data_IF_156508732400
#
_entry.id   IF_156508732400
#
_cell.length_a   1.000
_cell.length_b   1.000
_cell.length_c   1.000
_cell.angle_alpha   90.00
_cell.angle_beta   90.00
_cell.angle_gamma   90.00
#
_symmetry.space_group_name_H-M   'P 1'
#
loop_
_entity.id
_entity.type
_entity.pdbx_description
1 polymer ?
#
# COMPACT_ATOMS: atom_id res chain seq x y z
N UNK A 1 66.15 -70.40 -15.95
CA UNK A 1 67.62 -69.29 -15.30
C UNK A 1 67.36 -67.99 -16.04
N UNK A 2 67.77 -66.84 -15.18
CA UNK A 2 67.48 -65.67 -15.91
C UNK A 2 66.89 -64.50 -16.37
N UNK A 3 66.46 -63.48 -16.20
CA UNK A 3 67.26 -62.39 -16.11
C UNK A 3 66.94 -61.73 -17.27
N UNK A 4 65.89 -60.55 -17.61
CA UNK A 4 66.09 -59.32 -16.99
C UNK A 4 65.23 -58.58 -17.75
N UNK A 5 64.96 -57.67 -17.18
CA UNK A 5 64.65 -55.62 -17.19
C UNK A 5 64.28 -55.47 -18.33
N UNK A 6 63.45 -54.37 -18.02
CA UNK A 6 62.89 -53.19 -17.26
C UNK A 6 62.42 -52.26 -17.75
N UNK A 7 61.33 -51.21 -16.94
CA UNK A 7 61.08 -49.54 -18.08
C UNK A 7 59.67 -49.63 -18.68
N UNK A 8 58.53 -49.10 -18.22
CA UNK A 8 57.99 -48.03 -17.11
C UNK A 8 57.36 -47.28 -17.86
N UNK A 9 56.40 -47.08 -17.71
CA UNK A 9 55.38 -45.97 -17.90
C UNK A 9 53.97 -45.37 -17.12
N UNK A 10 53.92 -45.13 -16.26
CA UNK A 10 52.93 -44.16 -15.48
C UNK A 10 51.41 -45.09 -15.41
N UNK A 11 51.37 -45.04 -13.83
CA UNK A 11 49.97 -45.25 -12.94
C UNK A 11 48.57 -44.29 -13.16
N UNK A 12 47.99 -43.55 -13.75
CA UNK A 12 47.04 -42.64 -13.88
C UNK A 12 46.07 -43.45 -12.18
N UNK A 13 46.24 -43.14 -11.48
CA UNK A 13 45.26 -43.01 -10.39
C UNK A 13 44.76 -41.63 -9.84
N UNK A 14 43.74 -41.65 -10.03
CA UNK A 14 42.95 -40.73 -9.23
C UNK A 14 41.48 -40.40 -9.91
N UNK A 15 40.19 -41.32 -9.38
CA UNK A 15 38.92 -40.94 -8.90
C UNK A 15 38.97 -39.81 -8.23
N UNK A 16 38.57 -38.75 -9.31
CA UNK A 16 37.94 -36.97 -8.97
C UNK A 16 36.84 -37.30 -9.08
N UNK A 17 36.12 -37.71 -8.31
CA UNK A 17 34.17 -37.51 -7.84
C UNK A 17 34.48 -36.38 -7.60
N UNK A 18 33.33 -35.44 -8.96
CA UNK A 18 33.17 -34.25 -8.84
C UNK A 18 31.87 -34.48 -7.74
N UNK A 19 32.10 -34.55 -6.33
CA UNK A 19 30.55 -33.75 -5.70
C UNK A 19 29.86 -32.14 -5.89
N UNK A 20 29.32 -32.35 -7.04
CA UNK A 20 27.93 -30.92 -6.85
C UNK A 20 27.33 -31.15 -5.76
N UNK A 21 28.12 -30.10 -4.56
CA UNK A 21 27.33 -29.70 -3.02
C UNK A 21 26.23 -28.76 -4.12
N UNK A 22 25.16 -29.33 -4.27
CA UNK A 22 23.70 -28.60 -4.42
C UNK A 22 23.69 -27.79 -3.21
N UNK A 23 23.95 -26.69 -2.59
CA UNK A 23 23.50 -25.83 -1.82
C UNK A 23 21.80 -25.69 -1.75
N UNK A 24 21.35 -27.03 -1.43
CA UNK A 24 19.94 -26.68 -0.69
C UNK A 24 19.33 -25.74 0.02
N UNK A 25 18.97 -24.56 -0.63
CA UNK A 25 18.67 -23.49 0.28
C UNK A 25 17.49 -24.00 0.45
N UNK A 26 17.27 -24.08 1.84
CA UNK A 26 16.23 -24.88 2.72
C UNK A 26 15.50 -23.24 2.58
N UNK A 27 14.31 -23.58 2.27
CA UNK A 27 13.17 -22.52 2.54
C UNK A 27 13.28 -22.14 4.14
N UNK A 28 13.94 -20.62 4.44
CA UNK A 28 13.58 -20.35 5.70
C UNK A 28 12.47 -20.52 6.24
N UNK A 29 12.03 -21.47 7.23
CA UNK A 29 11.07 -21.64 7.76
C UNK A 29 9.88 -20.22 8.22
N UNK A 30 9.19 -19.44 7.39
CA UNK A 30 8.95 -18.40 7.40
C UNK A 30 7.79 -18.72 8.43
N UNK A 31 7.79 -18.38 9.88
CA UNK A 31 6.29 -18.18 10.56
C UNK A 31 5.38 -18.30 10.22
N UNK A 32 4.42 -18.72 11.15
CA UNK A 32 2.94 -18.19 10.83
C UNK A 32 2.96 -16.72 10.16
N UNK A 33 1.86 -16.69 9.00
CA UNK A 33 2.53 -14.82 8.80
C UNK A 33 1.55 -14.49 9.96
N UNK A 34 2.09 -12.89 9.98
CA UNK A 34 1.57 -12.55 11.34
C UNK A 34 1.36 -10.55 10.56
N UNK A 35 -0.12 -9.89 10.69
CA UNK A 35 -0.57 -8.94 9.87
C UNK A 35 -0.03 -8.06 11.52
N UNK A 36 0.57 -6.92 10.78
CA UNK A 36 0.85 -6.00 12.48
C UNK A 36 0.09 -4.71 12.22
N UNK A 37 0.10 -4.16 11.19
CA UNK A 37 -1.15 -3.14 11.01
C UNK A 37 -1.87 -2.80 9.70
N UNK A 38 -2.59 -2.00 9.22
CA UNK A 38 -3.12 -1.20 8.21
C UNK A 38 -3.09 0.27 8.25
N UNK A 39 -2.99 0.45 6.93
CA UNK A 39 -3.14 2.22 6.87
C UNK A 39 -4.37 2.48 7.25
N UNK A 40 -5.53 1.88 7.07
CA UNK A 40 -7.25 1.92 7.43
C UNK A 40 -7.50 1.27 8.52
N UNK A 41 -7.99 1.42 9.75
CA UNK A 41 -8.83 0.01 10.55
C UNK A 41 -10.08 0.77 10.34
N UNK A 42 -10.71 0.83 9.43
CA UNK A 42 -12.03 1.12 8.64
C UNK A 42 -12.17 1.83 7.55
N UNK A 43 -13.11 1.63 6.55
CA UNK A 43 -13.89 1.97 5.42
C UNK A 43 -14.44 1.78 4.43
N UNK A 44 -15.20 2.49 3.48
CA UNK A 44 -15.92 1.97 2.45
C UNK A 44 -15.76 0.94 1.46
N UNK A 45 -16.99 -0.25 1.53
CA UNK A 45 -16.34 -0.92 0.40
C UNK A 45 -15.96 -0.52 -0.63
N UNK A 46 -15.49 -1.60 -1.36
CA UNK A 46 -14.09 -0.73 -2.68
C UNK A 46 -13.48 0.24 -2.31
N UNK A 47 -13.06 0.48 -0.86
CA UNK A 47 -11.61 0.81 -0.74
C UNK A 47 -10.51 0.42 -0.74
N UNK A 48 -9.26 1.14 -1.28
CA UNK A 48 -7.95 0.30 -0.50
C UNK A 48 -7.37 0.46 0.19
N UNK A 49 -6.94 -1.33 0.49
CA UNK A 49 -5.94 -1.33 1.48
C UNK A 49 -4.58 -1.92 1.69
N UNK A 50 -4.07 -1.24 2.71
CA UNK A 50 -2.80 -1.53 2.58
C UNK A 50 -2.13 -2.19 3.50
N UNK A 51 -1.56 -3.15 4.08
CA UNK A 51 -1.42 -3.98 5.29
C UNK A 51 0.36 -4.67 4.95
N UNK A 52 0.41 -4.41 6.51
CA UNK A 52 1.90 -4.75 6.50
C UNK A 52 1.67 -5.79 8.09
N UNK A 53 3.11 -6.44 7.47
CA UNK A 53 3.29 -7.74 8.01
C UNK A 53 4.74 -8.12 8.14
N UNK A 54 4.95 -9.78 8.39
CA UNK A 54 5.66 -10.71 8.31
C UNK A 54 5.32 -11.87 8.00
N UNK A 55 6.67 -12.82 6.92
CA UNK A 55 5.94 -13.61 6.42
C UNK A 55 4.57 -13.38 5.66
N UNK A 56 4.62 -12.97 5.04
CA UNK A 56 3.18 -12.79 4.36
C UNK A 56 2.94 -13.88 3.04
N UNK A 57 4.61 -14.01 2.58
CA UNK A 57 4.95 -14.76 1.51
C UNK A 57 5.06 -13.90 0.28
N UNK A 58 6.52 -14.67 -0.21
CA UNK A 58 6.67 -14.00 -1.63
C UNK A 58 6.01 -14.21 -2.55
N UNK A 59 4.84 -14.89 -2.54
CA UNK A 59 3.54 -15.97 -3.71
C UNK A 59 2.38 -14.85 -3.17
N UNK A 60 1.72 -14.38 -4.09
CA UNK A 60 0.10 -14.08 -3.83
C UNK A 60 -0.31 -15.51 -3.13
N UNK A 61 -1.39 -15.08 -2.25
CA UNK A 61 -1.79 -16.01 -1.59
C UNK A 61 -3.54 -15.50 -1.71
N UNK A 62 -4.25 -15.45 -0.85
CA UNK A 62 -5.77 -14.97 -0.19
C UNK A 62 -5.54 -14.26 0.94
N UNK A 63 -6.50 -12.87 0.21
CA UNK A 63 -7.07 -11.91 1.60
C UNK A 63 -7.99 -12.02 1.61
N UNK A 64 -8.60 -11.93 2.79
CA UNK A 64 -10.02 -12.38 3.11
C UNK A 64 -10.71 -11.00 4.05
N UNK A 65 -11.71 -10.72 3.82
CA UNK A 65 -12.10 -9.69 4.08
C UNK A 65 -13.59 -10.22 5.02
N UNK A 66 -13.70 -9.96 6.38
CA UNK A 66 -14.50 -11.07 7.30
C UNK A 66 -14.25 -12.35 6.63
N UNK A 67 -15.63 -12.90 6.41
CA UNK A 67 -16.29 -14.65 5.83
C UNK A 67 -15.79 -13.68 4.10
N UNK A 68 -15.55 -13.20 3.42
CA UNK A 68 -15.66 -12.90 1.85
C UNK A 68 -13.76 -12.85 1.77
N UNK A 69 -13.44 -13.59 0.30
CA UNK A 69 -12.40 -13.34 -0.05
C UNK A 69 -12.68 -12.36 -1.53
N UNK A 70 -11.24 -11.87 -1.00
CA UNK A 70 -11.09 -10.43 -2.19
C UNK A 70 -10.73 -11.32 -3.20
N UNK A 71 -10.78 -10.92 -4.81
CA UNK A 71 -10.92 -11.24 -5.74
C UNK A 71 -9.32 -10.65 -6.04
N UNK A 72 -8.50 -11.73 -6.90
CA UNK A 72 -7.24 -11.81 -7.65
C UNK A 72 -7.04 -10.62 -8.29
N UNK A 73 -7.55 -9.88 -8.85
CA UNK A 73 -7.62 -8.48 -9.88
C UNK A 73 -7.82 -7.36 -8.73
N UNK A 74 -8.50 -7.68 -7.84
CA UNK A 74 -8.78 -6.40 -6.62
C UNK A 74 -7.50 -6.14 -5.57
N UNK A 75 -6.13 -7.55 -5.55
CA UNK A 75 -5.07 -7.62 -5.53
C UNK A 75 -4.43 -6.83 -6.02
N UNK A 76 -3.82 -5.62 -5.54
CA UNK A 76 -3.01 -4.30 -6.01
C UNK A 76 -1.69 -4.48 -6.38
N UNK A 77 -1.15 -5.02 -5.07
CA UNK A 77 -0.28 -5.59 -5.02
C UNK A 77 0.58 -6.60 -4.10
N UNK A 78 1.54 -7.27 -3.91
CA UNK A 78 1.44 -8.38 -3.28
C UNK A 78 3.20 -8.72 -3.03
N UNK A 79 3.86 -8.42 -1.72
CA UNK A 79 5.19 -8.84 -1.25
C UNK A 79 4.60 -9.29 0.81
N UNK A 80 6.15 -10.31 0.50
CA UNK A 80 6.15 -10.89 2.11
C UNK A 80 5.62 -10.35 3.58
N UNK A 81 6.11 -8.36 2.82
CA UNK A 81 5.81 -7.72 4.22
C UNK A 81 5.02 -6.73 4.20
N UNK A 82 4.12 -6.47 2.77
CA UNK A 82 2.98 -5.48 1.97
C UNK A 82 2.60 -6.00 1.59
N UNK A 83 0.91 -5.98 1.73
CA UNK A 83 -0.26 -6.49 0.41
C UNK A 83 -0.80 -5.24 0.07
N UNK A 84 -1.32 -4.73 -1.05
CA UNK A 84 -2.57 -3.68 -1.29
C UNK A 84 -3.41 -4.02 -1.66
N UNK A 85 -4.74 -4.30 -1.30
CA UNK A 85 -5.43 -4.55 -2.13
C UNK A 85 -7.76 -3.75 -1.79
N UNK A 86 -8.20 -4.03 -2.55
CA UNK A 86 -9.11 -3.84 -2.51
C UNK A 86 -10.41 -4.32 -2.11
N UNK A 87 -11.40 -3.28 -1.33
CA UNK A 87 -12.31 -4.43 -0.10
C UNK A 87 -13.34 -4.85 -1.26
N UNK A 88 -14.11 -6.07 -0.99
CA UNK A 88 -15.14 -6.37 -1.82
C UNK A 88 -16.30 -5.44 -1.67
N UNK A 89 -17.01 -5.90 -3.05
CA UNK A 89 -17.94 -4.96 -3.18
C UNK A 89 -19.36 -5.00 -1.68
N UNK A 90 -19.36 -6.10 -1.34
CA UNK A 90 -20.22 -6.45 -0.16
C UNK A 90 -19.83 -6.00 1.17
N UNK A 91 -18.54 -5.33 1.01
CA UNK A 91 -17.56 -5.02 2.67
C UNK A 91 -17.26 -6.54 3.16
N UNK A 92 -17.33 -5.84 4.58
CA UNK A 92 -16.66 -7.11 5.38
C UNK A 92 -16.01 -6.65 6.74
N UNK A 93 -15.57 -7.27 7.76
CA UNK A 93 -15.40 -7.19 9.35
C UNK A 93 -13.94 -7.99 9.62
N UNK A 94 -12.95 -6.88 9.87
CA UNK A 94 -11.63 -7.96 10.06
C UNK A 94 -10.58 -8.15 8.62
N UNK A 95 -9.30 -8.20 8.93
CA UNK A 95 -8.87 -8.65 7.63
C UNK A 95 -7.61 -10.09 8.33
N UNK A 96 -7.57 -10.69 6.84
CA UNK A 96 -6.54 -12.50 7.55
C UNK A 96 -6.25 -12.23 5.99
N UNK A 97 -4.91 -12.59 6.14
CA UNK A 97 -3.91 -13.28 5.23
C UNK A 97 -3.87 -14.98 5.44
N UNK A 98 -4.40 -15.45 4.08
CA UNK A 98 -3.99 -17.14 4.43
C UNK A 98 -3.04 -17.04 2.56
N UNK A 99 -1.96 -17.92 3.32
CA UNK A 99 -0.47 -18.41 2.22
C UNK A 99 -1.13 -19.58 1.77
N UNK A 100 -0.65 -19.49 0.38
CA UNK A 100 -0.74 -20.85 -0.43
C UNK A 100 -0.15 -22.31 -0.14
N UNK A 101 0.57 -22.59 1.35
CA UNK A 101 1.06 -23.44 2.05
C UNK A 101 -0.26 -23.86 2.82
N UNK A 102 -1.55 -22.89 3.33
CA UNK A 102 -2.53 -23.39 3.98
C UNK A 102 -2.05 -22.31 5.30
N UNK A 103 -1.34 -21.67 6.09
CA UNK A 103 -1.05 -20.66 7.09
C UNK A 103 -1.90 -19.66 7.04
N UNK A 104 -2.31 -19.39 8.19
CA UNK A 104 -3.48 -18.12 8.08
C UNK A 104 -3.30 -16.96 9.27
N UNK A 105 -2.83 -15.79 8.72
CA UNK A 105 -2.30 -14.68 9.80
C UNK A 105 -3.26 -14.73 11.18
N UNK A 106 -3.07 -13.80 11.72
CA UNK A 106 -4.18 -13.42 12.79
C UNK A 106 -4.66 -12.40 12.62
N UNK A 107 -5.88 -12.25 12.94
CA UNK A 107 -6.93 -11.64 12.69
C UNK A 107 -6.53 -9.69 13.02
N UNK A 108 -6.54 -8.87 11.87
CA UNK A 108 -6.70 -7.28 12.23
C UNK A 108 -7.85 -6.91 12.18
N UNK A 109 -8.13 -6.28 13.08
CA UNK A 109 -9.70 -5.77 13.48
C UNK A 109 -9.91 -4.34 12.25
N UNK A 110 -11.30 -4.96 11.38
CA UNK A 110 -10.79 -3.38 10.34
C UNK A 110 -12.49 -3.09 10.75
N UNK A 111 -12.93 -2.55 10.39
CA UNK A 111 -14.62 -1.45 10.31
C UNK A 111 -14.73 -1.93 8.55
N UNK A 112 -15.82 -2.34 8.51
CA UNK A 112 -16.69 -2.08 6.74
C UNK A 112 -17.27 -0.93 7.30
N UNK A 113 -17.71 0.61 6.65
CA UNK A 113 -18.76 1.72 7.36
C UNK A 113 -19.38 2.65 5.99
N UNK A 114 -19.65 3.04 6.26
CA UNK A 114 -19.86 4.37 4.98
C UNK A 114 -19.19 5.32 4.75
N UNK A 115 -18.76 6.14 3.21
CA UNK A 115 -17.93 7.06 3.25
C UNK A 115 -17.81 7.05 1.66
N UNK A 116 -17.35 8.46 0.96
CA UNK A 116 -16.69 8.34 -0.05
C UNK A 116 -15.50 7.93 -0.37
N UNK A 117 -15.44 7.63 -1.55
CA UNK A 117 -13.86 7.27 -2.03
C UNK A 117 -13.84 8.44 -3.18
N UNK A 118 -13.09 8.89 -2.48
CA UNK A 118 -12.11 10.22 -3.92
C UNK A 118 -10.46 10.20 -4.10
N UNK A 119 -10.49 10.67 -5.58
CA UNK A 119 -8.96 10.43 -6.29
C UNK A 119 -8.21 11.44 -6.59
N UNK A 120 -7.29 11.92 -6.59
CA UNK A 120 -6.30 13.17 -6.71
C UNK A 120 -5.18 12.38 -7.66
N UNK A 121 -5.27 13.38 -8.98
CA UNK A 121 -4.02 12.71 -9.85
C UNK A 121 -3.63 14.08 -10.27
N UNK A 122 -2.23 14.23 -10.34
CA UNK A 122 -1.60 15.19 -10.71
C UNK A 122 -1.61 15.44 -12.66
N UNK A 123 -1.06 14.27 -12.95
CA UNK A 123 -0.78 14.06 -14.80
C UNK A 123 -2.61 14.35 -15.19
N UNK A 124 -3.77 13.29 -14.84
CA UNK A 124 -5.02 12.89 -15.33
C UNK A 124 -5.80 14.13 -14.63
N UNK A 125 -5.83 14.98 -13.80
CA UNK A 125 -7.32 15.21 -12.85
C UNK A 125 -7.24 16.75 -13.61
N UNK A 126 -8.77 16.86 -12.98
CA UNK A 126 -9.20 18.52 -13.01
C UNK A 126 -10.17 18.94 -11.93
N UNK A 127 -9.67 19.47 -11.10
CA UNK A 127 -10.88 20.65 -10.25
C UNK A 127 -12.09 20.36 -10.10
N UNK A 128 -12.88 20.36 -11.52
CA UNK A 128 -13.79 20.63 -12.04
C UNK A 128 -14.99 19.31 -12.11
N UNK A 129 -14.08 18.26 -11.49
CA UNK A 129 -14.51 16.87 -11.75
C UNK A 129 -15.07 16.72 -10.20
N UNK A 130 -16.09 15.70 -10.16
CA UNK A 130 -16.28 15.01 -8.97
C UNK A 130 -15.40 14.40 -7.73
N UNK A 131 -14.65 13.76 -8.26
CA UNK A 131 -13.24 13.46 -7.82
C UNK A 131 -13.44 11.85 -7.36
N UNK A 132 -15.12 10.87 -7.84
CA UNK A 132 -15.43 9.94 -7.42
C UNK A 132 -14.73 8.79 -8.07
N UNK A 133 -13.94 9.44 -9.37
CA UNK A 133 -13.45 8.05 -10.58
C UNK A 133 -11.61 8.37 -10.22
N UNK A 134 -11.34 7.13 -10.16
CA UNK A 134 -9.69 6.93 -10.50
C UNK A 134 -8.96 7.27 -11.82
N UNK A 135 -10.04 7.55 -12.58
CA UNK A 135 -9.42 7.76 -14.05
C UNK A 135 -10.72 8.47 -14.94
N UNK A 136 -10.61 10.01 -15.56
CA UNK A 136 -11.53 10.63 -16.18
C UNK A 136 -12.77 9.50 -16.89
N UNK A 137 -13.47 10.30 -16.30
CA UNK A 137 -14.72 9.53 -17.39
C UNK A 137 -15.89 10.24 -17.17
N UNK A 138 -15.99 10.50 -18.72
CA UNK A 138 -17.12 11.38 -19.67
C UNK A 138 -17.09 12.89 -18.60
N UNK A 139 -17.91 13.87 -18.74
CA UNK A 139 -17.97 15.37 -18.44
C UNK A 139 -18.06 15.48 -16.86
N UNK A 140 -16.73 16.20 -16.20
CA UNK A 140 -16.67 16.33 -14.82
C UNK A 140 -16.95 15.10 -13.73
N UNK A 141 -16.18 13.96 -14.73
CA UNK A 141 -16.19 12.57 -13.50
C UNK A 141 -15.19 12.04 -13.89
N UNK A 142 -14.26 12.07 -13.05
CA UNK A 142 -12.41 11.63 -12.84
C UNK A 142 -12.21 12.44 -11.99
N UNK A 143 -10.91 12.21 -11.61
CA UNK A 143 -9.68 12.64 -10.15
C UNK A 143 -9.87 13.73 -10.34
N UNK A 144 -9.90 14.80 -8.86
CA UNK A 144 -9.17 15.90 -8.91
C UNK A 144 -7.56 16.19 -9.36
N UNK A 145 -7.38 17.30 -9.74
CA UNK A 145 -6.23 17.86 -10.14
C UNK A 145 -5.72 17.90 -9.02
N UNK A 146 -5.82 18.78 -7.76
CA UNK A 146 -4.83 18.68 -6.74
C UNK A 146 -5.23 18.46 -5.58
N UNK A 147 -4.76 19.43 -4.45
CA UNK A 147 -5.99 18.47 -3.00
C UNK A 147 -6.72 19.79 -2.32
N UNK A 148 -6.67 20.94 -3.42
CA UNK A 148 -7.71 22.05 -2.79
C UNK A 148 -9.27 21.75 -3.31
N UNK A 149 -9.69 20.97 -3.57
CA UNK A 149 -10.99 20.37 -3.63
C UNK A 149 -11.72 19.64 -2.13
N UNK A 150 -10.43 18.72 -1.49
CA UNK A 150 -10.80 18.22 -0.48
C UNK A 150 -11.18 18.87 0.42
N UNK A 151 -10.42 20.17 0.63
CA UNK A 151 -10.80 21.31 1.85
C UNK A 151 -12.35 21.41 1.86
N UNK A 152 -13.18 21.37 0.69
CA UNK A 152 -15.16 21.87 0.86
C UNK A 152 -15.48 20.77 0.69
N UNK A 153 -15.50 19.16 0.10
CA UNK A 153 -16.23 18.55 -0.31
C UNK A 153 -15.97 17.26 0.88
N UNK A 154 -14.56 16.89 1.37
CA UNK A 154 -14.69 15.55 2.53
C UNK A 154 -15.45 16.08 3.48
N UNK A 155 -15.94 14.78 4.23
CA UNK A 155 -17.19 14.69 5.31
C UNK A 155 -16.50 13.48 5.98
N UNK A 156 -16.89 13.03 7.02
CA UNK A 156 -16.05 12.28 8.30
C UNK A 156 -16.59 11.08 7.14
N UNK A 157 -15.84 10.19 7.43
CA UNK A 157 -15.57 8.45 6.70
C UNK A 157 -15.05 8.84 5.44
N UNK A 158 -14.73 9.55 4.72
CA UNK A 158 -14.30 9.64 3.36
C UNK A 158 -12.34 9.16 3.02
N UNK A 159 -12.68 8.87 2.02
CA UNK A 159 -11.43 8.63 2.00
C UNK A 159 -10.75 9.30 0.60
N UNK A 160 -9.59 9.77 0.61
CA UNK A 160 -9.19 10.70 -0.51
C UNK A 160 -7.74 9.79 -0.84
N UNK A 161 -7.60 9.12 -2.32
CA UNK A 161 -6.20 8.24 -2.52
C UNK A 161 -5.72 9.41 -3.50
N UNK A 162 -4.21 9.53 -3.40
CA UNK A 162 -3.59 10.80 -3.81
C UNK A 162 -2.84 9.76 -4.92
N UNK A 163 -2.68 9.62 -6.00
CA UNK A 163 -1.50 8.91 -7.20
C UNK A 163 -0.31 9.63 -7.17
N UNK A 164 0.34 9.01 -8.10
CA UNK A 164 1.76 9.55 -7.83
C UNK A 164 1.88 10.75 -8.65
N UNK A 165 2.68 11.78 -7.92
CA UNK A 165 2.94 13.39 -8.58
C UNK A 165 3.31 14.15 -7.66
N UNK A 166 3.70 15.34 -8.27
CA UNK A 166 4.16 16.31 -7.87
C UNK A 166 3.26 17.58 -7.40
N UNK A 167 2.48 17.24 -5.86
CA UNK A 167 2.02 18.37 -5.93
C UNK A 167 2.37 19.26 -4.62
N UNK A 168 2.65 20.48 -5.77
CA UNK A 168 3.56 21.78 -5.04
C UNK A 168 2.48 23.08 -5.14
N UNK A 169 1.50 22.77 -5.29
CA UNK A 169 0.12 23.48 -4.93
C UNK A 169 0.15 24.53 -3.58
N UNK A 170 0.33 25.73 -3.35
CA UNK A 170 0.07 26.10 -2.12
C UNK A 170 -1.59 26.12 -1.74
N UNK A 171 -2.10 25.69 -0.89
CA UNK A 171 -3.52 25.89 -0.28
C UNK A 171 -3.59 26.47 0.47
N UNK A 172 -5.40 27.14 0.79
CA UNK A 172 -5.22 28.27 2.06
C UNK A 172 -5.63 29.54 1.29
N UNK A 173 -6.45 30.49 1.98
CA UNK A 173 -6.44 31.57 1.50
C UNK A 173 -4.64 32.27 1.67
N UNK A 174 -4.57 32.62 0.20
CA UNK A 174 -2.96 33.44 0.01
C UNK A 174 -2.21 32.60 -0.16
N UNK A 175 -2.26 31.37 -0.32
CA UNK A 175 -1.31 30.31 -0.20
C UNK A 175 -0.36 30.06 1.24
N UNK A 176 -1.31 29.21 1.67
CA UNK A 176 -0.57 29.28 3.24
C UNK A 176 0.14 27.73 3.69
N UNK A 177 0.10 26.57 2.87
CA UNK A 177 1.01 25.59 3.05
C UNK A 177 0.20 24.57 1.97
N UNK A 178 0.77 23.68 1.38
CA UNK A 178 0.91 22.60 0.40
C UNK A 178 -0.17 21.43 1.22
N UNK A 179 -0.26 20.78 2.59
CA UNK A 179 -0.99 20.37 3.13
C UNK A 179 -1.93 20.86 4.30
N UNK A 180 -3.27 21.79 3.79
CA UNK A 180 -3.90 22.99 4.77
C UNK A 180 -5.02 22.36 5.75
N UNK A 181 -4.97 21.71 6.66
CA UNK A 181 -6.15 21.16 7.42
C UNK A 181 -6.99 21.93 8.30
N UNK A 182 -8.06 22.18 8.17
CA UNK A 182 -9.08 22.96 9.32
C UNK A 182 -9.97 22.11 9.99
N UNK A 183 -10.31 23.09 10.75
CA UNK A 183 -11.39 22.21 11.96
C UNK A 183 -12.46 22.07 11.14
N UNK A 184 -12.93 22.00 9.98
CA UNK A 184 -14.08 21.49 9.25
C UNK A 184 -13.80 19.92 8.43
N UNK A 185 -12.54 19.72 8.79
CA UNK A 185 -11.65 18.63 8.23
C UNK A 185 -11.57 17.59 8.94
N UNK A 186 -12.56 17.41 10.02
CA UNK A 186 -12.01 16.40 11.22
C UNK A 186 -13.52 15.76 10.70
N UNK A 187 -12.57 14.20 10.76
CA UNK A 187 -13.29 12.84 11.28
C UNK A 187 -14.76 12.92 12.46
N UNK A 188 -15.00 11.77 12.40
CA UNK A 188 -15.84 11.49 14.10
C UNK A 188 -15.54 10.02 14.39
N UNK A 189 -15.77 9.83 15.57
CA UNK A 189 -15.36 8.27 15.95
C UNK A 189 -15.89 7.80 15.05
N UNK A 190 -14.61 6.48 14.64
CA UNK A 190 -15.53 5.34 13.82
C UNK A 190 -15.32 5.84 12.46
N UNK A 191 -15.02 7.44 11.64
CA UNK A 191 -15.23 7.95 10.32
C UNK A 191 -14.66 9.21 9.95
N UNK A 192 -13.28 8.20 10.35
CA UNK A 192 -11.96 9.37 10.19
C UNK A 192 -12.35 10.04 8.84
N UNK A 193 -11.50 11.15 8.44
CA UNK A 193 -11.07 11.25 6.84
C UNK A 193 -9.80 10.85 6.94
N UNK A 194 -9.78 9.88 5.96
CA UNK A 194 -8.33 9.51 5.19
C UNK A 194 -7.90 10.28 4.21
N UNK A 195 -6.21 10.47 4.07
CA UNK A 195 -5.51 10.65 2.79
C UNK A 195 -4.40 9.77 2.91
N UNK A 196 -4.94 8.97 1.56
CA UNK A 196 -3.53 7.92 1.57
C UNK A 196 -2.96 7.90 -0.17
N UNK A 197 -1.86 7.52 0.30
CA UNK A 197 -1.06 7.03 -1.35
C UNK A 197 -2.13 5.69 -2.31
N UNK A 198 -2.11 6.43 -3.36
CA UNK A 198 -3.16 5.08 -4.52
C UNK A 198 -1.82 4.25 -3.89
N UNK A 199 -2.27 2.89 -4.58
CA UNK A 199 -2.21 1.93 -4.47
C UNK A 199 -0.70 1.43 -5.13
N UNK A 200 0.17 1.11 -4.85
CA UNK A 200 1.58 0.63 -5.32
C UNK A 200 2.35 2.45 -5.85
N UNK A 201 1.62 3.51 -5.61
CA UNK A 201 1.83 4.59 -6.22
C UNK A 201 2.73 5.63 -4.90
N UNK A 202 3.50 6.38 -5.10
CA UNK A 202 4.01 7.36 -4.09
C UNK A 202 3.64 9.03 -4.61
N UNK A 203 3.06 9.79 -3.92
CA UNK A 203 2.43 11.03 -3.88
C UNK A 203 3.65 11.77 -3.23
N UNK A 204 4.26 12.90 -3.89
CA UNK A 204 5.37 14.00 -2.55
C UNK A 204 4.34 15.28 -2.81
N UNK A 205 4.14 15.38 -1.76
CA UNK A 205 3.26 16.96 -1.30
C UNK A 205 4.52 17.84 -1.04
N UNK A 206 4.47 19.02 -1.47
CA UNK A 206 5.49 19.83 -1.17
C UNK A 206 6.40 20.39 -2.29
N UNK A 207 7.14 21.35 -1.99
CA UNK A 207 8.22 21.85 -2.99
C UNK A 207 8.58 22.99 -3.11
N UNK A 208 10.07 23.09 -3.70
CA UNK A 208 10.21 24.77 -3.34
C UNK A 208 9.41 25.19 -4.35
N UNK A 209 9.25 25.28 -5.56
CA UNK A 209 8.66 26.15 -6.35
C UNK A 209 7.39 26.31 -5.52
N UNK A 210 7.30 27.71 -5.50
CA UNK A 210 6.94 28.82 -5.05
C UNK A 210 6.75 28.63 -3.41
N UNK A 211 7.24 28.21 -2.93
CA UNK A 211 7.27 28.59 -1.28
C UNK A 211 8.52 29.89 -1.20
N UNK A 212 7.28 30.89 -0.71
CA UNK A 212 7.89 31.86 0.18
C UNK A 212 8.12 31.49 1.43
N UNK A 213 8.83 32.48 1.95
CA UNK A 213 9.51 32.21 3.30
C UNK A 213 8.34 32.21 4.31
N UNK A 214 7.00 32.43 3.92
CA UNK A 214 5.77 31.65 4.72
C UNK A 214 5.11 30.55 4.94
N UNK A 215 5.52 29.87 3.91
CA UNK A 215 5.08 28.48 3.41
C UNK A 215 5.29 27.53 3.85
N UNK A 216 4.06 27.09 4.13
CA UNK A 216 4.81 25.72 5.21
C UNK A 216 4.64 24.59 4.80
N UNK A 217 5.08 23.40 4.45
CA UNK A 217 4.54 21.93 4.00
C UNK A 217 3.23 21.45 4.47
N UNK A 218 3.06 21.68 5.90
CA UNK A 218 2.27 20.94 6.54
C UNK A 218 1.46 22.40 7.60
N UNK A 219 0.06 22.81 7.74
CA UNK A 219 -0.52 23.36 8.32
C UNK A 219 -1.77 23.02 8.95
N UNK A 220 -1.82 22.92 10.56
CA UNK A 220 -3.15 22.62 11.06
C UNK A 220 -3.37 23.93 11.37
N UNK A 221 -4.77 24.05 11.62
CA UNK A 221 -5.39 25.55 12.17
C UNK A 221 -6.07 24.65 13.33
N UNK A 222 -5.75 25.61 14.64
CA UNK A 222 -6.14 25.11 15.88
C UNK A 222 -7.98 24.72 15.89
N UNK A 223 -7.86 23.49 16.34
CA UNK A 223 -9.04 23.44 17.29
C UNK A 223 -9.12 22.50 18.39
N UNK A 224 -9.35 22.04 19.33
CA UNK A 224 -9.01 21.45 20.83
C UNK A 224 -8.84 19.95 20.19
N UNK A 225 -7.50 19.69 19.97
CA UNK A 225 -6.81 18.53 19.67
C UNK A 225 -7.51 17.56 21.08
N UNK A 226 -8.37 17.16 21.32
CA UNK A 226 -8.40 16.21 22.58
C UNK A 226 -8.21 15.01 21.84
N UNK A 227 -6.42 14.55 21.99
CA UNK A 227 -6.45 12.93 21.76
C UNK A 227 -6.51 12.84 23.33
N UNK A 228 -7.96 12.19 23.80
CA UNK A 228 -8.24 11.33 24.80
C UNK A 228 -8.53 10.03 24.11
#
# INVERSE_FOLDING_TARGET
MRESNFNLRLKISSTCMLWLIGFFSAPAHAGDPVILYSDLDSGPPQAYVTVWGNDLGAKQGTVMIGSAGVAGNDIQSWRDTKIEFRIPKAGGDGIKIRRNDGKTSNALPFATRSGRIFFVSKANGNNDNDGLAATPSGRRTGPWRDLSPMLKTVSPGDIVYVRAGLYDEMLGRRGKAHLFIRENNSGSTGFPIALISYPAETPVIGGISGATAAGRTLFFRDGVHDWT
#
